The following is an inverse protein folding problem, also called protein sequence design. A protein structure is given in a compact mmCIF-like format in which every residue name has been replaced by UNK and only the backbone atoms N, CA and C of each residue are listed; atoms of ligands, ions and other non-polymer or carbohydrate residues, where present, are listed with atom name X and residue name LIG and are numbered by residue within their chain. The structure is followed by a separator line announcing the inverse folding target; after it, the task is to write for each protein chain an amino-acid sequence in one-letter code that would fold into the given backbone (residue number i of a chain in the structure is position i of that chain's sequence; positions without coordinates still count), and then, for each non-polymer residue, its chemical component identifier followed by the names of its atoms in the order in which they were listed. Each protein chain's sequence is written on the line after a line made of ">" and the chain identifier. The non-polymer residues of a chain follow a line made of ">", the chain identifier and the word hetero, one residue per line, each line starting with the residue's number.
data_IF_425395100841
#
_entry.id   IF_425395100841
#
_cell.length_a   1.000
_cell.length_b   1.000
_cell.length_c   1.000
_cell.angle_alpha   90.00
_cell.angle_beta   90.00
_cell.angle_gamma   90.00
#
_symmetry.space_group_name_H-M   'P 1'
#
loop_
_entity.id
_entity.type
_entity.pdbx_description
1 polymer ?
#
# COMPACT_ATOMS: atom_id res chain seq x y z
N UNK A 1 9.66 -16.57 4.52
CA UNK A 1 9.00 -15.73 4.75
C UNK A 1 8.34 -15.26 5.86
N UNK A 2 8.70 -14.22 6.86
CA UNK A 2 8.20 -13.85 8.03
C UNK A 2 6.68 -13.51 8.09
N UNK A 3 6.03 -14.01 9.20
CA UNK A 3 4.41 -13.47 9.12
C UNK A 3 4.34 -12.20 10.52
N UNK A 4 3.60 -11.04 9.90
CA UNK A 4 3.44 -10.36 10.80
C UNK A 4 1.94 -9.99 10.98
N UNK A 5 1.28 -9.38 11.89
CA UNK A 5 0.11 -9.05 12.35
C UNK A 5 -0.31 -7.54 11.60
N UNK A 6 0.96 -6.35 11.73
CA UNK A 6 1.04 -5.26 11.70
C UNK A 6 2.23 -4.82 11.06
N UNK A 7 1.89 -3.90 9.70
CA UNK A 7 3.04 -3.64 9.37
C UNK A 7 2.62 -1.63 8.69
N UNK A 8 3.42 -0.91 8.84
CA UNK A 8 3.84 0.43 8.84
C UNK A 8 4.56 0.83 7.28
N UNK A 9 4.35 1.17 6.55
CA UNK A 9 4.97 1.64 5.30
C UNK A 9 6.07 2.38 5.13
N UNK A 10 7.69 1.51 4.88
CA UNK A 10 8.81 2.95 5.44
C UNK A 10 9.37 3.11 3.95
N UNK A 11 10.94 3.89 4.12
CA UNK A 11 11.04 3.99 3.04
C UNK A 11 11.91 2.85 2.25
N UNK A 12 11.76 1.70 3.03
CA UNK A 12 12.49 0.12 2.98
C UNK A 12 11.53 -0.87 1.94
N UNK A 13 10.00 -0.16 2.07
CA UNK A 13 8.86 -1.19 1.52
C UNK A 13 8.85 -0.57 -0.06
N UNK A 14 8.87 -1.30 -1.08
CA UNK A 14 9.43 -1.67 -1.94
C UNK A 14 7.63 -2.13 -3.06
N UNK A 15 6.99 -2.95 -1.91
CA UNK A 15 5.93 -3.22 -3.23
C UNK A 15 4.51 -3.72 -1.95
N UNK A 16 3.39 -3.32 -2.37
CA UNK A 16 2.48 -4.18 -1.45
C UNK A 16 1.67 -4.88 -2.21
N UNK A 17 1.20 -6.16 -2.31
CA UNK A 17 0.47 -6.72 -3.22
C UNK A 17 -0.29 -7.77 -2.30
N UNK A 18 -1.19 -8.16 -2.80
CA UNK A 18 -2.25 -9.00 -2.58
C UNK A 18 -1.95 -10.42 -2.11
N UNK A 19 -2.13 -11.65 -1.02
CA UNK A 19 -1.87 -12.96 -1.65
C UNK A 19 -2.77 -13.48 -0.64
N UNK A 20 -3.43 -14.84 -1.14
CA UNK A 20 -4.49 -15.30 -0.41
C UNK A 20 -3.87 -16.92 0.16
N UNK A 21 -4.06 -16.70 1.77
CA UNK A 21 -3.86 -18.02 2.30
C UNK A 21 -4.52 -19.29 2.12
N UNK A 22 -4.47 -20.41 2.27
CA UNK A 22 -4.85 -21.50 1.93
C UNK A 22 -6.37 -21.62 2.34
N UNK A 23 -6.83 -20.47 2.99
CA UNK A 23 -8.15 -20.60 3.36
C UNK A 23 -8.53 -19.41 2.35
N UNK A 24 -8.49 -19.07 1.49
CA UNK A 24 -8.64 -18.36 0.35
C UNK A 24 -9.09 -16.78 0.96
N UNK A 25 -8.82 -16.58 2.44
CA UNK A 25 -8.71 -14.77 2.85
C UNK A 25 -7.69 -14.34 2.19
N UNK A 26 -7.64 -13.23 1.58
CA UNK A 26 -7.20 -11.83 1.02
C UNK A 26 -6.13 -11.04 2.27
N UNK A 27 -4.85 -11.24 2.03
CA UNK A 27 -3.77 -11.09 2.93
C UNK A 27 -2.75 -10.17 2.29
N UNK A 28 -1.61 -9.55 2.94
CA UNK A 28 -1.11 -8.66 1.93
C UNK A 28 0.42 -9.53 1.61
N UNK A 29 0.94 -9.47 0.99
CA UNK A 29 2.47 -9.56 0.69
C UNK A 29 3.14 -8.17 0.43
N UNK A 30 4.62 -8.25 1.62
CA UNK A 30 5.39 -6.99 1.27
C UNK A 30 6.77 -7.20 1.26
N UNK A 31 7.11 -5.95 0.14
CA UNK A 31 8.58 -6.55 -0.53
C UNK A 31 9.20 -5.11 0.27
N UNK A 32 10.06 -5.85 1.05
CA UNK A 32 11.45 -4.43 1.46
C UNK A 32 12.49 -4.67 0.44
N UNK A 33 13.66 -4.14 0.41
CA UNK A 33 14.63 -4.36 -0.44
C UNK A 33 15.59 -5.66 0.25
N UNK A 34 15.41 -5.99 1.51
CA UNK A 34 16.52 -6.98 2.46
C UNK A 34 15.78 -8.08 2.21
N UNK A 35 14.33 -8.22 2.78
CA UNK A 35 13.26 -9.03 3.15
C UNK A 35 11.90 -9.01 2.46
N UNK A 36 10.97 -10.09 2.64
CA UNK A 36 9.66 -9.69 2.63
C UNK A 36 8.79 -10.68 3.63
N UNK A 37 7.57 -9.96 4.10
CA UNK A 37 6.59 -10.26 4.81
C UNK A 37 5.27 -10.99 4.14
N UNK A 38 4.69 -11.74 5.07
CA UNK A 38 3.11 -11.87 4.95
C UNK A 38 2.61 -11.52 6.15
N UNK A 39 1.80 -10.21 5.49
CA UNK A 39 0.87 -9.53 6.70
C UNK A 39 -0.72 -9.68 6.79
N UNK A 40 -1.12 -10.16 7.76
CA UNK A 40 -2.25 -10.99 8.00
C UNK A 40 -3.63 -10.08 7.53
N UNK A 41 -3.17 -8.77 7.07
CA UNK A 41 -3.89 -7.54 6.59
C UNK A 41 -4.34 -6.98 5.10
N UNK A 42 -5.38 -7.44 4.70
CA UNK A 42 -5.55 -6.46 3.47
C UNK A 42 -4.44 -6.09 2.74
N UNK A 43 -4.04 -5.04 1.76
CA UNK A 43 -3.28 -4.32 1.00
C UNK A 43 -4.01 -2.77 1.35
N UNK A 44 -4.99 -2.42 1.21
CA UNK A 44 -6.07 -1.47 1.44
C UNK A 44 -5.86 -1.01 3.05
N UNK A 45 -6.00 -2.37 4.13
CA UNK A 45 -5.92 -1.82 5.02
C UNK A 45 -4.31 -1.45 5.78
N UNK A 46 -3.20 -2.27 4.92
CA UNK A 46 -2.25 -1.30 5.51
C UNK A 46 -1.72 -0.05 4.83
N UNK A 47 -2.37 0.00 3.37
CA UNK A 47 -2.15 1.42 3.31
C UNK A 47 -3.15 2.26 4.50
N UNK A 48 -3.82 2.39 4.43
CA UNK A 48 -4.58 3.00 6.07
C UNK A 48 -4.38 3.24 6.73
N UNK A 49 -3.91 2.11 7.39
CA UNK A 49 -2.88 2.16 8.70
C UNK A 49 -1.85 3.13 8.80
N UNK A 50 -1.27 2.84 7.53
CA UNK A 50 0.14 3.43 7.75
C UNK A 50 -0.37 5.50 7.59
N UNK A 51 -1.30 5.25 6.45
CA UNK A 51 -1.60 6.54 6.72
C UNK A 51 -1.91 7.33 7.62
N UNK A 52 -2.89 6.40 8.56
CA UNK A 52 -3.24 7.16 9.86
C UNK A 52 -1.84 6.94 11.13
N UNK A 53 -0.45 6.24 10.82
CA UNK A 53 0.11 6.59 11.39
C UNK A 53 1.14 7.87 11.03
N UNK A 54 1.39 8.14 9.79
CA UNK A 54 1.90 9.52 9.52
C UNK A 54 1.14 10.76 9.92
N UNK A 55 -0.17 10.46 10.49
CA UNK A 55 -1.32 11.47 10.74
C UNK A 55 -1.90 12.00 9.60
N UNK A 56 -2.39 11.32 8.66
CA UNK A 56 -2.84 11.22 7.42
C UNK A 56 -4.03 10.61 7.19
N UNK A 57 -5.15 10.72 6.41
CA UNK A 57 -6.19 9.49 5.85
C UNK A 57 -6.16 9.60 4.56
N UNK A 58 -6.28 8.32 3.84
CA UNK A 58 -6.00 7.81 3.04
C UNK A 58 -7.01 7.89 1.78
N UNK A 59 -8.52 8.09 2.72
CA UNK A 59 -9.30 8.67 1.59
C UNK A 59 -9.11 10.28 1.24
N UNK A 60 -8.59 11.04 1.83
CA UNK A 60 -8.65 12.48 2.08
C UNK A 60 -7.02 12.67 0.97
N UNK A 61 -6.37 12.19 0.78
CA UNK A 61 -5.26 12.23 0.48
C UNK A 61 -5.73 11.75 -0.85
N UNK A 62 -6.65 10.64 -1.04
CA UNK A 62 -7.07 10.63 -2.84
C UNK A 62 -7.77 11.37 -3.09
N UNK A 63 -8.67 11.89 -2.67
CA UNK A 63 -9.71 12.70 -2.85
C UNK A 63 -8.71 14.13 -3.20
N UNK A 64 -7.98 14.50 -2.76
CA UNK A 64 -7.09 15.82 -2.68
C UNK A 64 -6.51 15.78 -4.16
N UNK A 65 -5.39 14.51 -4.16
CA UNK A 65 -4.50 13.93 -5.52
C UNK A 65 -5.71 13.83 -6.69
N UNK A 66 -6.94 13.44 -6.33
CA UNK A 66 -7.64 13.04 -7.47
C UNK A 66 -7.92 14.48 -8.20
N UNK A 67 -8.29 15.49 -6.91
CA UNK A 67 -8.47 17.11 -7.73
C UNK A 67 -7.47 17.55 -7.85
N UNK A 68 -6.57 17.69 -7.84
CA UNK A 68 -4.91 18.15 -8.16
C UNK A 68 -5.06 17.91 -9.39
N UNK A 69 -4.59 16.19 -9.35
CA UNK A 69 -3.98 15.72 -11.00
C UNK A 69 -4.81 15.09 -11.88
N UNK A 70 -6.44 15.09 -11.25
CA UNK A 70 -7.48 14.67 -12.57
C UNK A 70 -7.52 13.20 -12.09
N UNK A 71 -6.38 12.19 -11.98
CA UNK A 71 -6.40 11.00 -11.44
C UNK A 71 -8.04 10.51 -11.09
N UNK A 72 -8.60 9.26 -11.89
CA UNK A 72 -9.87 8.67 -11.58
C UNK A 72 -9.47 7.57 -11.26
N UNK A 73 -8.47 7.30 -11.72
CA UNK A 73 -7.56 5.88 -10.95
C UNK A 73 -5.92 5.61 -11.24
N UNK A 74 -5.88 4.85 -10.36
CA UNK A 74 -4.27 4.51 -9.96
C UNK A 74 -3.75 5.88 -9.41
N UNK A 75 -4.88 6.25 -8.52
CA UNK A 75 -4.48 7.76 -7.66
C UNK A 75 -3.12 7.59 -6.96
N UNK A 76 -2.11 8.27 -7.57
CA UNK A 76 -1.06 8.38 -6.20
C UNK A 76 -1.37 8.83 -4.85
N UNK A 77 -0.63 7.92 -3.82
CA UNK A 77 -1.10 8.47 -2.20
C UNK A 77 0.71 8.78 -1.64
N UNK A 78 0.77 10.15 -1.36
CA UNK A 78 1.52 10.49 -0.68
C UNK A 78 1.05 10.31 0.83
N UNK A 79 1.63 9.48 0.99
CA UNK A 79 1.61 8.49 2.90
C UNK A 79 2.36 9.78 3.86
N UNK A 80 3.42 9.81 3.52
CA UNK A 80 4.56 11.00 4.09
C UNK A 80 5.37 11.68 3.46
N UNK A 81 4.85 13.43 3.70
CA UNK A 81 5.63 14.39 2.35
C UNK A 81 7.65 14.48 3.58
N UNK A 82 7.38 14.47 4.83
CA UNK A 82 8.74 14.68 5.40
C UNK A 82 9.79 13.10 5.29
N UNK A 83 9.21 12.25 4.39
CA UNK A 83 9.63 10.63 4.48
C UNK A 83 9.67 10.96 2.90
N UNK A 84 9.29 11.51 2.08
CA UNK A 84 9.40 10.86 0.91
C UNK A 84 8.35 10.25 0.52
N UNK A 85 7.50 9.58 1.20
CA UNK A 85 6.66 8.20 0.93
C UNK A 85 5.64 8.57 -0.04
N UNK A 86 5.75 7.98 -1.20
CA UNK A 86 4.70 8.30 -2.11
C UNK A 86 4.34 7.32 -2.62
N UNK A 87 3.26 5.72 -2.80
CA UNK A 87 3.06 4.79 -3.38
C UNK A 87 1.70 5.19 -4.68
N UNK A 88 2.17 4.54 -5.53
CA UNK A 88 1.54 4.49 -6.84
C UNK A 88 0.77 4.24 -7.57
N UNK A 89 -0.13 3.40 -7.16
CA UNK A 89 -1.45 2.18 -7.22
C UNK A 89 -1.02 1.55 -9.19
N UNK A 90 0.01 0.39 -8.65
CA UNK A 90 0.13 -0.22 -10.25
C UNK A 90 -1.24 -0.95 -10.76
N UNK A 91 -2.24 -1.35 -10.50
CA UNK A 91 -3.26 -1.86 -10.64
C UNK A 91 -4.44 -1.04 -10.37
N UNK A 92 -5.84 -1.37 -11.56
CA UNK A 92 -6.76 -0.84 -11.20
C UNK A 92 -7.07 -1.37 -10.11
N UNK A 93 -8.12 -1.15 -9.33
CA UNK A 93 -8.93 -2.42 -8.59
C UNK A 93 -9.46 -3.11 -8.65
N UNK A 94 -9.96 -3.20 -10.83
CA UNK A 94 -10.71 -4.17 -11.18
C UNK A 94 -9.30 -5.26 -11.79
N UNK A 95 -8.22 -5.30 -11.79
CA UNK A 95 -7.39 -6.21 -12.57
C UNK A 95 -6.81 -6.80 -11.07
N UNK A 96 -6.43 -8.45 -11.47
CA UNK A 96 -5.82 -9.14 -10.72
C UNK A 96 -4.44 -9.28 -11.17
N UNK A 97 -3.48 -8.37 -10.05
CA UNK A 97 -1.62 -9.12 -9.87
C UNK A 97 -1.11 -7.67 -10.15
N UNK A 98 -0.31 -7.01 -9.26
CA UNK A 98 1.20 -6.57 -9.46
C UNK A 98 1.70 -6.09 -8.51
N UNK A 99 3.13 -5.81 -9.38
CA UNK A 99 4.43 -6.04 -8.88
C UNK A 99 4.92 -4.26 -9.00
N UNK A 100 5.89 -3.90 -8.20
CA UNK A 100 7.01 -2.74 -8.53
C UNK A 100 6.88 -1.33 -8.36
N UNK A 101 7.70 -0.52 -7.10
CA UNK A 101 7.74 0.70 -7.07
C UNK A 101 9.82 0.89 -7.05
N UNK A 102 9.35 2.51 -7.68
CA UNK A 102 10.70 3.10 -7.49
C UNK A 102 10.86 4.10 -6.42
#
# INVERSE_FOLDING_TARGET
>A
MESKKEYVISPDTMVIGPIYNENGYLHSIVMEVHTNYKITKKPYKVMKDSCHYYGSNYNGIREATTQITGFKSKVPICISHYLNLFFFPLESPKMKHAHGFR
#
